data_IF_632631382850
#
_entry.id   IF_632631382850
#
_cell.length_a   1.000
_cell.length_b   1.000
_cell.length_c   1.000
_cell.angle_alpha   90.00
_cell.angle_beta   90.00
_cell.angle_gamma   90.00
#
_symmetry.space_group_name_H-M   'P 1'
#
loop_
_entity.id
_entity.type
_entity.pdbx_description
1 polymer ?
#
# COMPACT_ATOMS: atom_id res chain seq x y z
N UNK A 1 -6.67 15.52 -16.75
CA UNK A 1 -8.18 15.35 -16.21
C UNK A 1 -7.83 14.90 -14.72
N UNK A 2 -8.51 15.25 -13.77
CA UNK A 2 -8.59 14.39 -12.46
C UNK A 2 -8.49 13.29 -12.23
N UNK A 3 -8.38 12.17 -11.50
CA UNK A 3 -8.14 11.12 -10.95
C UNK A 3 -10.18 10.39 -11.04
N UNK A 4 -10.63 11.62 -10.30
CA UNK A 4 -12.58 11.90 -10.31
C UNK A 4 -12.82 11.16 -11.59
N UNK A 5 -12.03 12.40 -12.53
CA UNK A 5 -12.80 12.41 -13.89
C UNK A 5 -12.31 11.25 -15.13
N UNK A 6 -11.66 10.41 -14.45
CA UNK A 6 -10.81 9.21 -15.10
C UNK A 6 -11.98 7.74 -14.87
N UNK A 7 -12.29 8.02 -13.23
CA UNK A 7 -13.17 7.23 -12.88
C UNK A 7 -13.90 6.97 -13.21
N UNK A 8 -14.90 8.08 -13.85
CA UNK A 8 -15.81 8.28 -14.29
C UNK A 8 -16.08 8.22 -15.40
N UNK A 9 -15.08 8.13 -16.69
CA UNK A 9 -14.74 8.01 -17.65
C UNK A 9 -14.54 6.18 -17.86
N UNK A 10 -13.68 5.94 -16.81
CA UNK A 10 -13.74 4.48 -16.93
C UNK A 10 -14.92 3.57 -16.50
N UNK A 11 -15.98 3.57 -15.01
CA UNK A 11 -16.60 3.41 -15.27
C UNK A 11 -17.86 3.80 -16.59
N UNK A 12 -17.86 4.84 -17.02
CA UNK A 12 -19.00 4.85 -18.27
C UNK A 12 -18.59 3.95 -19.23
N UNK A 13 -17.21 3.99 -19.80
CA UNK A 13 -16.61 3.01 -20.78
C UNK A 13 -17.40 1.25 -20.28
N UNK A 14 -17.44 0.79 -19.35
CA UNK A 14 -17.49 -0.16 -18.24
C UNK A 14 -19.03 -0.81 -18.53
N UNK A 15 -19.77 0.43 -18.02
CA UNK A 15 -21.43 0.61 -18.67
C UNK A 15 -22.01 0.55 -19.88
N UNK A 16 -21.22 0.82 -20.78
CA UNK A 16 -21.78 1.15 -21.85
C UNK A 16 -21.94 0.41 -23.37
N UNK A 17 -23.13 -0.77 -22.60
CA UNK A 17 -23.28 -1.33 -24.20
C UNK A 17 -22.93 -0.65 -25.33
N UNK A 18 -22.31 -1.13 -26.39
CA UNK A 18 -21.75 -0.80 -27.57
C UNK A 18 -23.02 0.21 -28.07
N UNK A 19 -22.78 1.27 -28.62
CA UNK A 19 -24.24 2.38 -29.13
C UNK A 19 -24.08 1.28 -30.65
N UNK A 20 -25.76 1.69 -30.51
CA UNK A 20 -26.13 0.45 -31.26
C UNK A 20 -26.20 0.52 -32.50
N UNK A 21 -25.60 0.38 -33.74
CA UNK A 21 -25.51 0.91 -35.46
C UNK A 21 -26.95 1.26 -35.68
N UNK A 22 -27.10 2.46 -35.23
CA UNK A 22 -28.22 3.41 -35.59
C UNK A 22 -28.46 3.76 -37.69
N UNK A 23 -28.77 2.49 -38.35
CA UNK A 23 -28.70 2.45 -39.54
C UNK A 23 -29.46 3.54 -40.50
N UNK A 24 -28.67 4.48 -40.60
CA UNK A 24 -29.45 5.70 -41.32
C UNK A 24 -30.28 4.94 -42.85
N UNK A 25 -31.18 5.25 -43.15
CA UNK A 25 -32.00 4.67 -43.93
C UNK A 25 -31.57 5.74 -45.30
N UNK A 26 -31.63 5.36 -46.44
CA UNK A 26 -31.90 6.37 -48.06
C UNK A 26 -33.14 5.80 -48.19
N UNK A 27 -33.77 6.58 -48.84
CA UNK A 27 -35.12 6.37 -49.29
C UNK A 27 -35.66 5.70 -50.55
N UNK A 28 -36.66 5.46 -50.57
CA UNK A 28 -37.43 4.77 -51.94
C UNK A 28 -37.26 5.46 -52.76
N UNK A 29 -37.22 4.98 -54.22
CA UNK A 29 -37.62 4.87 -55.23
C UNK A 29 -38.60 3.75 -55.87
N UNK A 30 -39.46 4.05 -56.45
CA UNK A 30 -40.70 2.93 -56.71
C UNK A 30 -39.98 1.88 -58.01
N UNK A 31 -40.58 0.33 -57.86
CA UNK A 31 -41.32 -0.28 -59.08
C UNK A 31 -40.66 -1.66 -59.49
N UNK A 32 -41.71 -2.62 -59.63
CA UNK A 32 -40.94 -3.62 -60.36
C UNK A 32 -41.30 -5.34 -59.53
N UNK A 33 -41.88 -6.04 -60.44
CA UNK A 33 -41.90 -7.60 -59.93
C UNK A 33 -41.61 -8.22 -61.04
N UNK A 34 -41.49 -9.45 -61.05
CA UNK A 34 -40.60 -10.34 -60.27
C UNK A 34 -39.99 -11.77 -61.31
N UNK A 35 -39.52 -12.72 -60.76
CA UNK A 35 -38.85 -13.81 -61.03
C UNK A 35 -37.94 -14.82 -60.12
N UNK A 36 -38.30 -15.82 -60.37
CA UNK A 36 -38.18 -17.39 -60.07
C UNK A 36 -36.74 -17.75 -59.84
N UNK A 37 -35.76 -18.46 -58.71
CA UNK A 37 -34.48 -19.48 -59.49
C UNK A 37 -34.39 -20.24 -58.33
N UNK A 38 -33.89 -21.51 -58.55
CA UNK A 38 -34.10 -22.75 -58.01
C UNK A 38 -32.49 -23.11 -57.49
N UNK A 39 -32.05 -23.27 -56.36
CA UNK A 39 -31.13 -24.75 -56.46
C UNK A 39 -29.35 -23.90 -55.41
N UNK A 40 -28.66 -24.46 -54.99
CA UNK A 40 -28.68 -26.33 -54.95
C UNK A 40 -27.87 -26.63 -53.45
N UNK A 41 -28.25 -28.11 -53.26
CA UNK A 41 -28.31 -28.73 -51.77
C UNK A 41 -26.62 -29.84 -51.95
N UNK A 42 -25.62 -29.69 -51.70
CA UNK A 42 -24.74 -30.87 -50.83
C UNK A 42 -24.42 -31.42 -50.23
N UNK A 43 -24.04 -31.89 -49.54
CA UNK A 43 -23.24 -32.95 -48.52
C UNK A 43 -22.21 -32.73 -47.88
N UNK A 44 -22.04 -33.21 -46.42
CA UNK A 44 -20.73 -32.74 -46.17
C UNK A 44 -19.74 -34.32 -45.82
N UNK A 45 -18.23 -34.33 -45.71
CA UNK A 45 -17.26 -35.01 -45.32
C UNK A 45 -16.77 -34.80 -44.07
N UNK A 46 -16.58 -35.52 -42.60
CA UNK A 46 -15.95 -35.29 -41.66
C UNK A 46 -14.51 -35.37 -41.35
N UNK A 47 -13.65 -34.15 -40.64
CA UNK A 47 -12.17 -34.61 -40.11
C UNK A 47 -11.96 -33.84 -39.05
N UNK A 48 -11.25 -34.40 -38.32
CA UNK A 48 -10.36 -33.88 -37.45
C UNK A 48 -10.58 -33.07 -35.84
N UNK A 49 -10.06 -33.62 -34.94
CA UNK A 49 -10.28 -32.89 -33.52
C UNK A 49 -9.25 -31.80 -33.48
N UNK A 50 -9.56 -31.04 -32.75
CA UNK A 50 -8.45 -29.62 -32.80
C UNK A 50 -7.09 -30.11 -31.85
N UNK A 51 -6.12 -29.94 -31.84
CA UNK A 51 -5.03 -29.80 -30.96
C UNK A 51 -5.22 -29.15 -29.77
N UNK A 52 -4.71 -29.98 -27.96
CA UNK A 52 -5.18 -29.10 -27.32
C UNK A 52 -4.21 -27.98 -27.18
N UNK A 53 -4.64 -26.75 -26.35
CA UNK A 53 -4.24 -25.88 -26.14
C UNK A 53 -3.06 -25.90 -24.81
N UNK A 54 -2.27 -25.72 -24.73
CA UNK A 54 -1.49 -26.14 -23.33
C UNK A 54 -1.21 -24.44 -22.67
N UNK A 55 -1.90 -24.60 -22.09
CA UNK A 55 -2.35 -23.55 -20.71
C UNK A 55 -0.87 -23.20 -20.46
N UNK A 56 -0.87 -21.70 -20.28
CA UNK A 56 0.01 -21.20 -19.32
C UNK A 56 0.33 -21.42 -18.03
N UNK A 57 0.95 -21.40 -17.35
CA UNK A 57 0.70 -21.81 -15.73
C UNK A 57 0.36 -20.31 -15.03
N UNK A 58 -0.95 -20.65 -14.38
CA UNK A 58 -1.34 -19.31 -13.72
C UNK A 58 -0.32 -18.18 -13.19
N UNK A 59 -0.25 -17.36 -13.41
CA UNK A 59 0.76 -15.98 -12.83
C UNK A 59 -0.19 -15.81 -11.58
N UNK A 60 1.01 -15.87 -10.61
CA UNK A 60 0.49 -15.53 -8.75
C UNK A 60 0.58 -14.55 -8.73
N UNK A 61 -0.80 -13.49 -8.53
CA UNK A 61 -0.67 -13.03 -7.90
C UNK A 61 -1.16 -13.31 -6.35
N UNK A 62 -1.42 -12.17 -5.08
CA UNK A 62 -1.56 -12.06 -3.95
C UNK A 62 -2.02 -13.53 -3.14
N UNK A 63 -3.39 -13.55 -3.73
CA UNK A 63 -4.18 -14.92 -4.26
C UNK A 63 -4.26 -15.85 -5.28
N UNK A 64 -3.76 -16.96 -5.24
CA UNK A 64 -3.83 -18.07 -6.13
C UNK A 64 -5.30 -18.28 -6.69
N UNK A 65 -5.52 -17.26 -7.03
CA UNK A 65 -7.15 -17.63 -7.43
C UNK A 65 -7.56 -18.66 -8.98
N UNK A 66 -8.52 -19.21 -9.66
CA UNK A 66 -8.76 -19.78 -10.42
C UNK A 66 -10.44 -18.73 -10.79
N UNK A 67 -10.32 -18.41 -12.17
CA UNK A 67 -11.16 -17.43 -13.03
C UNK A 67 -12.36 -18.15 -12.71
N UNK A 68 -13.48 -17.95 -12.25
CA UNK A 68 -14.92 -18.37 -12.58
C UNK A 68 -15.59 -18.70 -11.22
N UNK A 69 -15.05 -18.60 -10.25
CA UNK A 69 -15.58 -19.40 -8.75
C UNK A 69 -16.54 -18.23 -8.42
N UNK A 70 -17.58 -18.71 -7.25
CA UNK A 70 -18.76 -18.39 -6.74
C UNK A 70 -18.07 -17.84 -5.22
N UNK A 71 -17.80 -16.43 -4.88
CA UNK A 71 -17.12 -15.53 -3.87
C UNK A 71 -15.74 -16.26 -3.22
N UNK A 72 -14.90 -15.10 -2.61
CA UNK A 72 -13.80 -15.34 -1.99
C UNK A 72 -14.01 -16.35 -0.78
N UNK A 73 -13.29 -17.52 -0.72
CA UNK A 73 -13.25 -18.39 0.66
C UNK A 73 -12.78 -17.42 1.58
N UNK A 74 -13.42 -17.98 3.03
CA UNK A 74 -13.19 -17.19 4.12
C UNK A 74 -11.66 -17.76 4.58
N UNK A 75 -11.14 -18.72 4.52
CA UNK A 75 -9.73 -19.59 4.84
C UNK A 75 -9.09 -18.97 3.77
N UNK A 76 -9.04 -18.31 2.54
CA UNK A 76 -8.13 -17.28 1.83
C UNK A 76 -7.75 -16.26 2.52
N UNK A 77 -9.19 -15.22 2.73
CA UNK A 77 -9.21 -14.51 3.59
C UNK A 77 -7.88 -14.32 4.46
N UNK A 78 -8.33 -15.26 5.85
CA UNK A 78 -7.85 -15.57 6.75
C UNK A 78 -6.08 -15.88 6.21
N UNK A 79 -5.84 -16.45 5.93
CA UNK A 79 -4.37 -16.77 5.19
C UNK A 79 -4.15 -14.93 5.03
N UNK A 80 -4.78 -14.50 4.38
CA UNK A 80 -3.86 -13.08 3.48
C UNK A 80 -3.41 -11.86 4.61
N UNK A 81 -4.98 -12.03 6.36
CA UNK A 81 -4.66 -11.45 7.18
C UNK A 81 -3.39 -11.78 7.39
N UNK A 82 -3.35 -13.18 8.11
CA UNK A 82 -2.51 -13.85 8.55
C UNK A 82 -0.61 -13.98 8.44
N UNK A 83 -0.42 -13.60 6.39
CA UNK A 83 0.53 -13.24 5.96
C UNK A 83 0.59 -11.51 6.30
N UNK A 84 -0.25 -10.66 6.03
CA UNK A 84 0.14 -9.26 6.88
C UNK A 84 0.41 -9.58 7.97
N UNK A 85 -0.12 -9.83 9.05
CA UNK A 85 0.38 -9.73 10.44
C UNK A 85 2.00 -10.27 10.68
N UNK A 86 2.13 -11.32 9.68
CA UNK A 86 3.65 -11.24 9.94
C UNK A 86 4.63 -10.91 9.38
N UNK A 87 4.49 -10.49 8.08
CA UNK A 87 5.13 -9.18 7.43
C UNK A 87 5.15 -8.10 8.41
N UNK A 88 4.00 -7.55 8.57
CA UNK A 88 3.94 -6.03 9.37
C UNK A 88 4.19 -6.43 10.91
N UNK A 89 4.73 -7.07 11.18
CA UNK A 89 5.02 -7.53 12.63
C UNK A 89 4.06 -7.50 14.07
N UNK A 90 2.65 -7.37 13.46
CA UNK A 90 1.23 -6.81 13.95
C UNK A 90 0.74 -8.13 15.16
N UNK A 91 1.47 -9.05 15.35
CA UNK A 91 1.14 -9.97 16.07
C UNK A 91 1.17 -9.08 17.74
N UNK A 92 1.67 -8.17 18.31
CA UNK A 92 0.99 -7.88 19.33
C UNK A 92 -0.10 -7.32 19.95
N UNK A 93 -0.68 -6.86 18.64
CA UNK A 93 -2.19 -6.75 18.78
C UNK A 93 -3.35 -8.13 18.38
N UNK A 94 -3.19 -8.90 17.72
CA UNK A 94 -3.83 -10.05 17.21
C UNK A 94 -3.67 -11.43 17.86
N UNK A 95 -3.63 -11.28 19.11
CA UNK A 95 -3.36 -11.75 20.20
C UNK A 95 -4.77 -12.91 20.36
N UNK A 96 -5.65 -12.55 20.31
CA UNK A 96 -6.88 -13.11 20.25
C UNK A 96 -7.49 -13.49 18.62
N UNK A 97 -7.49 -15.22 18.42
CA UNK A 97 -7.44 -15.23 17.10
C UNK A 97 -9.04 -15.03 16.40
N UNK A 98 -9.66 -14.67 17.80
CA UNK A 98 -11.43 -14.45 17.43
C UNK A 98 -11.35 -13.09 17.07
N UNK A 99 -10.67 -12.43 17.18
CA UNK A 99 -10.73 -11.17 15.77
C UNK A 99 -10.77 -11.31 14.46
N UNK A 100 -9.85 -12.11 13.80
CA UNK A 100 -9.19 -12.76 12.72
C UNK A 100 -10.67 -13.28 12.37
N UNK A 101 -11.24 -14.30 13.12
CA UNK A 101 -12.38 -15.32 12.60
C UNK A 101 -13.53 -14.31 12.28
N UNK A 102 -13.88 -13.51 13.47
CA UNK A 102 -15.15 -12.08 13.11
C UNK A 102 -14.88 -11.42 11.62
N UNK A 103 -13.54 -11.06 11.45
CA UNK A 103 -13.28 -10.74 10.20
C UNK A 103 -13.87 -11.30 9.19
N UNK A 104 -12.85 -12.67 9.48
CA UNK A 104 -13.69 -13.55 7.89
C UNK A 104 -14.66 -14.11 7.85
N UNK A 105 -15.81 -14.25 8.75
CA UNK A 105 -17.23 -14.65 8.57
C UNK A 105 -18.16 -13.78 7.87
N UNK A 106 -17.84 -11.98 8.15
CA UNK A 106 -18.36 -11.31 7.30
C UNK A 106 -17.54 -10.99 5.79
N UNK A 107 -16.10 -11.13 5.54
CA UNK A 107 -15.25 -10.36 4.83
C UNK A 107 -16.20 -10.79 3.04
N UNK A 108 -16.64 -12.11 3.09
CA UNK A 108 -16.73 -12.58 1.98
C UNK A 108 -18.00 -11.42 0.86
N UNK A 109 -18.94 -11.56 1.81
CA UNK A 109 -20.37 -10.50 2.00
C UNK A 109 -19.47 -9.13 1.22
N UNK A 110 -18.98 -8.72 2.05
CA UNK A 110 -18.61 -7.44 2.56
C UNK A 110 -17.49 -6.82 1.17
N UNK A 111 -16.29 -7.72 0.70
CA UNK A 111 -15.92 -8.07 -0.53
C UNK A 111 -16.33 -7.84 -1.92
N UNK A 112 -17.52 -8.87 -1.68
CA UNK A 112 -18.71 -8.63 -2.99
C UNK A 112 -19.56 -7.57 -3.35
N UNK A 113 -19.82 -7.18 -1.54
CA UNK A 113 -20.72 -5.90 -1.72
C UNK A 113 -19.72 -4.49 -2.12
N UNK A 114 -18.44 -4.49 -1.96
CA UNK A 114 -17.48 -3.67 -2.19
C UNK A 114 -17.11 -3.58 -4.14
N UNK A 115 -16.98 -4.86 -4.26
CA UNK A 115 -16.48 -4.92 -5.78
C UNK A 115 -17.80 -4.39 -7.08
N UNK A 116 -19.22 -4.84 -6.25
CA UNK A 116 -20.22 -4.56 -7.05
C UNK A 116 -20.56 -2.80 -7.24
N UNK A 117 -19.99 -2.57 -5.88
CA UNK A 117 -20.25 -0.71 -5.35
C UNK A 117 -19.11 0.05 -6.62
N UNK A 118 -18.23 -0.56 -6.14
CA UNK A 118 -16.92 0.34 -6.84
C UNK A 118 -16.76 -0.33 -8.74
N UNK A 119 -17.35 -1.29 -9.07
CA UNK A 119 -17.30 -1.86 -10.04
C UNK A 119 -16.16 -2.64 -10.23
N UNK A 120 -15.41 -3.19 -9.62
CA UNK A 120 -13.94 -3.99 -9.52
C UNK A 120 -14.11 -5.20 -9.71
N UNK A 121 -12.88 -6.40 -10.17
CA UNK A 121 -12.50 -7.75 -10.06
C UNK A 121 -12.50 -7.73 -8.54
N UNK A 122 -12.97 -9.08 -8.09
CA UNK A 122 -12.59 -9.77 -6.86
C UNK A 122 -11.70 -10.23 -6.05
N UNK A 123 -10.85 -10.33 -7.24
CA UNK A 123 -9.47 -10.60 -6.88
C UNK A 123 -8.72 -9.52 -6.33
N UNK A 124 -9.08 -8.34 -6.54
CA UNK A 124 -9.06 -7.11 -6.11
C UNK A 124 -9.57 -6.72 -4.66
N UNK A 125 -10.93 -6.46 -5.05
CA UNK A 125 -11.19 -6.24 -3.22
C UNK A 125 -11.03 -6.98 -2.32
N UNK A 126 -10.57 -8.52 -2.86
CA UNK A 126 -9.75 -9.32 -1.82
C UNK A 126 -8.62 -9.31 -0.75
N UNK A 127 -7.80 -7.62 -1.26
CA UNK A 127 -6.37 -7.43 -0.68
C UNK A 127 -7.12 -6.25 0.13
N UNK A 128 -8.25 -5.70 -0.11
CA UNK A 128 -8.80 -4.42 0.65
C UNK A 128 -9.82 -4.63 2.14
N UNK A 129 -9.59 -6.12 2.41
CA UNK A 129 -9.93 -6.71 3.41
C UNK A 129 -8.66 -6.36 4.79
N UNK A 130 -7.14 -6.17 4.30
CA UNK A 130 -6.52 -6.23 5.03
C UNK A 130 -6.62 -4.93 5.91
N UNK A 131 -7.18 -3.34 5.27
CA UNK A 131 -7.89 -2.65 6.29
C UNK A 131 -8.79 -2.65 7.56
N UNK A 132 -9.17 -3.78 7.62
CA UNK A 132 -9.77 -4.66 9.16
C UNK A 132 -8.93 -4.45 9.90
N UNK A 133 -7.46 -4.64 9.51
CA UNK A 133 -6.57 -4.73 10.81
C UNK A 133 -5.92 -3.28 11.09
N UNK A 134 -6.06 -1.94 10.91
CA UNK A 134 -5.92 -1.09 11.23
C UNK A 134 -7.11 0.30 11.72
N UNK A 135 -6.76 0.91 12.25
CA UNK A 135 -7.51 2.10 12.49
C UNK A 135 -6.98 3.10 11.38
N UNK A 136 -8.06 3.62 10.83
CA UNK A 136 -7.62 4.56 9.46
C UNK A 136 -7.84 6.03 9.72
N UNK A 137 -6.83 6.93 9.78
CA UNK A 137 -6.90 8.46 9.34
C UNK A 137 -6.35 9.24 8.38
N UNK A 138 -7.19 9.77 7.89
CA UNK A 138 -7.10 11.17 6.78
C UNK A 138 -6.24 12.02 7.02
N UNK A 139 -5.43 12.19 6.51
CA UNK A 139 -4.71 13.83 7.08
C UNK A 139 -4.66 14.52 5.77
N UNK A 140 -5.49 15.87 5.68
CA UNK A 140 -5.67 16.30 4.16
C UNK A 140 -6.01 17.56 3.88
N UNK A 141 -4.69 17.88 3.29
CA UNK A 141 -4.32 19.44 2.28
C UNK A 141 -5.47 20.10 2.17
N UNK A 142 -5.55 21.26 2.95
CA UNK A 142 -6.81 22.69 2.48
C UNK A 142 -5.72 24.20 2.46
N UNK A 143 -5.06 23.71 1.61
CA UNK A 143 -3.78 24.86 1.79
C UNK A 143 -4.96 25.71 0.11
N UNK A 144 -4.08 26.73 0.00
CA UNK A 144 -4.87 27.45 -1.34
C UNK A 144 -4.21 27.36 -2.34
N UNK A 145 -3.61 26.00 -2.70
CA UNK A 145 -3.40 25.43 -4.14
C UNK A 145 -4.27 24.72 -4.44
N UNK A 146 -5.01 23.56 -3.56
CA UNK A 146 -6.10 22.93 -4.24
C UNK A 146 -7.39 23.50 -4.68
N UNK A 147 -7.82 24.48 -4.47
CA UNK A 147 -8.29 25.53 -5.26
C UNK A 147 -7.82 26.20 -6.50
N UNK A 148 -6.25 26.96 -6.40
CA UNK A 148 -6.34 28.00 -7.77
C UNK A 148 -5.50 27.03 -8.55
N UNK A 149 -5.21 25.71 -8.61
CA UNK A 149 -4.79 25.09 -9.79
C UNK A 149 -5.29 23.95 -10.12
N UNK A 150 -5.63 23.44 -11.20
CA UNK A 150 -6.16 22.25 -11.81
C UNK A 150 -7.75 23.05 -12.30
N UNK A 151 -8.41 24.07 -11.94
CA UNK A 151 -9.45 24.44 -11.71
C UNK A 151 -10.22 23.66 -10.72
N UNK A 152 -9.57 23.24 -9.59
CA UNK A 152 -10.17 22.63 -8.46
C UNK A 152 -10.36 21.38 -8.34
N UNK A 153 -9.88 20.46 -9.41
CA UNK A 153 -9.82 19.08 -9.61
C UNK A 153 -9.29 18.23 -8.27
N UNK A 154 -8.14 18.51 -7.95
CA UNK A 154 -7.52 18.51 -6.73
C UNK A 154 -8.69 18.12 -5.89
N UNK A 155 -9.85 19.22 -5.31
CA UNK A 155 -10.43 18.77 -4.58
C UNK A 155 -11.47 17.38 -4.60
N UNK A 156 -11.81 17.28 -5.91
CA UNK A 156 -12.36 16.41 -6.29
C UNK A 156 -11.88 15.05 -6.57
N UNK A 157 -10.85 14.67 -6.78
CA UNK A 157 -9.92 13.64 -6.51
C UNK A 157 -9.57 13.34 -4.89
N UNK A 158 -9.33 14.17 -4.09
CA UNK A 158 -9.23 14.29 -2.49
C UNK A 158 -10.75 14.18 -1.91
N UNK A 159 -11.61 14.16 -2.65
CA UNK A 159 -13.21 13.50 -2.30
C UNK A 159 -13.40 12.40 -2.52
N UNK A 160 -13.01 11.57 -3.75
CA UNK A 160 -13.23 10.47 -4.18
C UNK A 160 -12.78 9.73 -3.18
N UNK A 161 -11.23 9.68 -2.63
CA UNK A 161 -10.22 9.09 -1.81
C UNK A 161 -10.70 8.90 -0.55
N UNK A 162 -11.52 10.38 0.26
CA UNK A 162 -11.59 10.29 1.54
C UNK A 162 -13.17 9.32 1.57
N UNK A 163 -13.71 9.58 0.22
CA UNK A 163 -15.33 8.70 0.36
C UNK A 163 -15.15 7.28 0.17
N UNK A 164 -13.53 6.67 -0.83
CA UNK A 164 -13.62 5.69 -1.07
C UNK A 164 -12.73 4.63 0.32
N UNK A 165 -11.89 5.49 1.19
CA UNK A 165 -11.61 5.22 2.76
C UNK A 165 -12.42 5.52 3.57
N UNK A 166 -13.44 5.99 3.68
CA UNK A 166 -14.71 6.26 4.21
C UNK A 166 -15.95 4.52 4.36
N UNK A 167 -15.95 4.59 2.72
CA UNK A 167 -16.84 3.14 2.16
C UNK A 167 -16.04 1.62 3.08
N UNK A 168 -14.39 1.61 2.55
CA UNK A 168 -13.71 0.34 2.95
C UNK A 168 -13.52 0.53 4.30
N UNK A 169 -13.44 1.63 4.98
CA UNK A 169 -13.43 1.69 6.40
C UNK A 169 -14.68 1.06 7.19
N UNK A 170 -16.41 1.71 6.46
CA UNK A 170 -17.26 1.36 7.14
C UNK A 170 -17.65 -0.22 6.89
N UNK A 171 -17.18 -1.15 6.00
CA UNK A 171 -17.64 -2.45 5.65
C UNK A 171 -16.87 -3.33 6.52
N UNK A 172 -15.27 -2.97 6.87
CA UNK A 172 -14.38 -3.47 7.22
C UNK A 172 -13.79 -3.06 9.13
N UNK A 173 -14.36 -2.12 9.08
CA UNK A 173 -13.90 -1.29 10.64
C UNK A 173 -15.62 -0.50 11.52
N UNK A 174 -15.37 -1.17 12.53
CA UNK A 174 -16.98 -0.81 13.79
C UNK A 174 -17.01 0.80 13.99
N UNK A 175 -15.72 1.29 14.20
CA UNK A 175 -15.74 2.67 14.72
C UNK A 175 -15.92 3.88 13.35
N UNK A 176 -14.92 3.46 12.43
CA UNK A 176 -14.83 4.33 11.04
C UNK A 176 -13.90 5.34 10.91
N UNK A 177 -13.50 5.82 9.89
CA UNK A 177 -12.29 6.58 9.97
C UNK A 177 -12.20 8.26 10.73
N UNK A 178 -11.16 8.47 10.64
CA UNK A 178 -10.92 9.91 11.14
C UNK A 178 -10.10 10.43 10.16
N UNK A 179 -10.73 12.25 10.16
CA UNK A 179 -10.39 13.10 9.17
C UNK A 179 -9.62 13.89 9.06
N UNK A 180 -8.67 14.70 9.34
CA UNK A 180 -8.20 15.88 9.81
C UNK A 180 -7.49 16.41 8.56
N UNK A 181 -7.45 17.88 8.92
CA UNK A 181 -7.17 18.85 7.96
C UNK A 181 -5.96 19.81 8.45
N UNK A 182 -4.88 20.04 7.41
CA UNK A 182 -3.94 20.79 7.64
C UNK A 182 -3.94 22.19 8.25
N UNK A 183 -4.23 22.97 7.63
CA UNK A 183 -4.73 24.08 7.86
C UNK A 183 -6.37 24.01 9.23
N UNK A 184 -7.36 23.58 8.74
CA UNK A 184 -8.06 24.13 9.51
C UNK A 184 -8.59 22.83 10.60
N UNK A 185 -9.35 23.39 11.92
CA UNK A 185 -9.36 22.73 12.82
C UNK A 185 -10.66 22.32 12.71
N UNK A 186 -11.11 22.00 11.47
CA UNK A 186 -12.88 21.54 11.07
C UNK A 186 -11.70 19.94 11.43
N UNK A 187 -12.99 18.55 11.93
CA UNK A 187 -12.17 17.64 12.04
C UNK A 187 -13.41 16.47 11.85
N UNK A 188 -13.39 15.36 11.11
CA UNK A 188 -14.21 14.38 11.25
C UNK A 188 -13.82 13.06 12.11
N UNK A 189 -14.92 12.45 12.87
CA UNK A 189 -14.88 11.28 13.63
C UNK A 189 -15.43 10.36 13.18
N UNK A 190 -14.96 9.09 13.17
CA UNK A 190 -16.10 8.09 13.47
C UNK A 190 -16.78 7.77 11.74
N UNK A 191 -16.02 8.62 10.48
CA UNK A 191 -17.36 8.65 9.21
C UNK A 191 -17.17 7.57 8.54
N UNK A 192 -18.10 7.18 7.73
CA UNK A 192 -18.63 6.11 7.13
C UNK A 192 -19.28 5.96 5.99
N UNK A 193 -19.98 6.76 5.46
CA UNK A 193 -20.18 7.37 3.90
C UNK A 193 -19.50 8.55 3.19
N UNK A 194 -19.49 8.43 1.99
CA UNK A 194 -19.44 9.32 0.62
C UNK A 194 -20.41 10.78 1.28
N UNK A 195 -21.76 10.13 1.71
CA UNK A 195 -22.03 11.55 2.18
C UNK A 195 -21.40 12.36 3.58
N UNK A 196 -21.18 12.03 4.52
CA UNK A 196 -20.53 12.17 5.41
C UNK A 196 -19.12 12.72 5.22
N UNK A 197 -18.77 12.51 4.27
CA UNK A 197 -17.18 12.76 3.99
C UNK A 197 -17.53 14.46 2.65
N UNK A 198 -18.79 14.29 2.47
CA UNK A 198 -19.11 15.55 1.77
C UNK A 198 -19.41 16.78 2.62
N UNK A 199 -20.37 16.00 3.47
CA UNK A 199 -20.70 17.11 4.32
C UNK A 199 -19.52 17.86 5.23
N UNK A 200 -18.52 16.70 5.54
CA UNK A 200 -17.40 17.54 6.29
C UNK A 200 -16.68 18.23 5.50
N UNK A 201 -16.24 17.87 4.02
CA UNK A 201 -15.62 19.03 3.04
C UNK A 201 -16.45 20.05 3.06
N UNK A 202 -17.63 20.34 2.78
CA UNK A 202 -18.33 21.69 2.57
C UNK A 202 -18.18 22.57 4.35
N UNK A 203 -17.66 22.16 5.10
CA UNK A 203 -16.96 22.94 6.58
C UNK A 203 -15.79 23.60 5.97
N UNK A 204 -14.71 23.21 5.13
CA UNK A 204 -13.84 23.36 5.27
C UNK A 204 -13.39 24.74 4.32
N UNK A 205 -12.78 25.91 4.69
CA UNK A 205 -11.96 27.05 3.76
C UNK A 205 -10.48 26.40 3.71
N UNK A 206 -10.36 26.41 1.97
CA UNK A 206 -9.43 25.94 1.68
C UNK A 206 -8.29 27.40 1.19
N UNK A 207 -7.20 26.88 2.15
CA UNK A 207 -6.45 28.46 2.53
C UNK A 207 -5.35 28.01 3.17
N UNK A 208 -4.35 28.63 3.19
CA UNK A 208 -3.10 29.08 3.74
C UNK A 208 -1.53 28.18 3.00
N UNK A 209 -0.79 27.56 4.18
CA UNK A 209 0.42 26.87 3.19
C UNK A 209 0.28 25.02 3.50
N UNK A 210 1.44 24.63 3.88
CA UNK A 210 1.56 22.88 3.70
C UNK A 210 2.34 22.82 4.65
N UNK A 211 2.11 23.53 5.99
CA UNK A 211 3.07 23.13 6.86
C UNK A 211 2.85 21.24 7.66
N UNK A 212 3.07 20.52 6.73
CA UNK A 212 2.82 19.11 6.78
C UNK A 212 3.03 18.63 7.92
N UNK A 213 4.61 18.30 8.39
CA UNK A 213 4.95 17.33 9.24
C UNK A 213 4.86 18.12 10.99
N UNK A 214 5.00 19.50 11.19
CA UNK A 214 4.36 20.25 11.34
C UNK A 214 2.65 19.73 12.39
N UNK A 215 1.85 19.57 11.08
CA UNK A 215 0.52 19.48 11.22
C UNK A 215 0.03 18.30 11.79
N UNK A 216 0.80 17.32 10.84
CA UNK A 216 0.85 15.95 11.30
C UNK A 216 0.89 15.34 12.57
N UNK A 217 2.53 15.97 13.30
CA UNK A 217 2.36 15.90 14.38
C UNK A 217 1.25 16.48 15.57
N UNK A 218 1.06 17.57 15.28
CA UNK A 218 0.29 18.04 16.04
C UNK A 218 -1.68 17.75 16.26
N UNK A 219 -2.07 17.35 14.89
CA UNK A 219 -3.16 17.10 15.02
C UNK A 219 -3.77 15.72 14.41
N UNK A 220 -2.71 14.28 14.42
CA UNK A 220 -2.60 13.18 14.02
C UNK A 220 -2.14 12.20 15.17
N UNK A 221 -0.39 12.45 15.05
CA UNK A 221 0.35 11.59 15.27
C UNK A 221 0.44 11.79 17.30
N UNK A 222 0.52 12.94 17.03
CA UNK A 222 0.93 12.79 19.16
C UNK A 222 -0.56 12.59 19.83
N UNK A 223 -1.92 13.75 19.33
CA UNK A 223 -3.21 13.76 19.78
C UNK A 223 -3.86 12.01 19.66
N UNK A 224 -3.87 11.42 18.56
CA UNK A 224 -4.65 11.05 18.03
C UNK A 224 -4.18 8.95 18.47
N UNK A 225 -2.49 9.24 18.30
CA UNK A 225 -1.66 7.69 18.15
C UNK A 225 -0.87 7.81 19.92
N UNK A 226 -0.13 8.09 19.31
CA UNK A 226 0.98 8.37 20.64
C UNK A 226 0.46 8.57 22.41
N UNK A 227 -0.46 9.63 22.04
CA UNK A 227 -1.23 9.20 23.46
C UNK A 227 -2.01 8.18 24.15
N UNK A 228 -2.49 7.06 22.89
CA UNK A 228 -3.32 5.92 22.84
C UNK A 228 -1.78 4.87 23.38
N UNK A 229 -0.40 5.02 22.66
CA UNK A 229 0.42 4.35 23.36
C UNK A 229 0.94 4.51 24.07
N UNK A 230 1.20 5.75 24.87
CA UNK A 230 2.09 6.06 25.98
C UNK A 230 0.85 5.75 26.87
N UNK A 231 -0.75 6.36 26.76
CA UNK A 231 -1.37 5.22 27.84
C UNK A 231 -1.64 3.57 27.91
N UNK A 232 -0.82 3.18 26.82
CA UNK A 232 -1.26 1.64 26.62
C UNK A 232 -2.55 1.21 26.62
N UNK A 233 -3.15 2.25 25.72
CA UNK A 233 -4.44 1.77 25.00
C UNK A 233 -5.20 1.93 23.49
N UNK A 234 -3.81 1.65 22.93
CA UNK A 234 -4.10 1.81 21.46
C UNK A 234 -4.72 0.15 20.68
N UNK A 235 -5.62 -0.32 20.47
CA UNK A 235 -6.19 -1.39 19.92
C UNK A 235 -5.60 -2.21 19.07
N UNK A 236 -5.53 -0.85 17.73
CA UNK A 236 -4.94 -1.56 16.18
C UNK A 236 -4.19 -0.52 15.78
N UNK A 237 -3.01 -1.06 15.18
CA UNK A 237 -2.03 -0.38 13.97
C UNK A 237 -3.20 0.71 13.84
N UNK A 238 -2.12 1.84 12.91
CA UNK A 238 -2.73 3.00 12.33
C UNK A 238 -2.07 2.96 11.02
N UNK A 239 -3.40 3.20 10.28
CA UNK A 239 -3.25 3.63 9.08
C UNK A 239 -3.25 5.10 8.79
N UNK A 240 -1.96 6.39 8.66
CA UNK A 240 -2.15 7.35 8.28
C UNK A 240 -2.24 7.57 6.68
N UNK A 241 -3.09 8.21 6.23
CA UNK A 241 -3.65 7.86 4.79
C UNK A 241 -3.14 9.91 4.50
N UNK A 242 -2.00 10.32 4.03
CA UNK A 242 -2.30 11.76 4.00
C UNK A 242 -2.09 12.39 2.26
N UNK A 243 -3.10 13.00 2.22
CA UNK A 243 -3.62 13.59 0.87
C UNK A 243 -3.33 14.90 0.57
N UNK A 244 -2.60 15.08 -0.24
CA UNK A 244 -1.47 16.52 -0.54
C UNK A 244 -1.19 16.80 -1.88
N UNK A 245 -1.35 17.98 -2.36
CA UNK A 245 -1.19 18.42 -3.79
C UNK A 245 0.05 19.68 -3.94
N UNK A 246 0.63 19.40 -3.01
CA UNK A 246 2.66 20.06 -3.11
C UNK A 246 3.48 19.63 -2.01
N UNK A 247 4.53 20.27 -2.03
CA UNK A 247 5.66 19.89 -1.08
C UNK A 247 5.20 20.58 -0.16
N UNK A 248 5.43 20.13 0.63
CA UNK A 248 5.38 20.91 2.10
C UNK A 248 6.61 21.89 2.34
N UNK A 249 6.15 23.03 3.13
CA UNK A 249 7.37 24.53 3.84
C UNK A 249 8.28 24.22 4.33
N UNK A 250 8.28 22.78 4.99
CA UNK A 250 9.72 22.25 5.48
C UNK A 250 9.36 20.92 5.58
N UNK A 251 10.52 20.17 4.34
CA UNK A 251 10.48 18.70 3.99
C UNK A 251 11.28 17.78 5.62
N UNK A 252 12.01 18.24 6.21
CA UNK A 252 12.57 17.36 7.18
C UNK A 252 11.71 17.28 8.29
N UNK A 253 10.58 18.00 8.45
CA UNK A 253 9.73 17.74 9.95
C UNK A 253 9.22 16.50 9.80
N UNK A 254 8.77 16.24 8.14
CA UNK A 254 8.09 14.96 7.93
C UNK A 254 9.06 13.92 8.45
N UNK A 255 10.26 13.89 7.79
CA UNK A 255 11.34 12.46 7.73
C UNK A 255 11.96 12.60 9.57
N UNK A 256 11.62 13.84 10.41
CA UNK A 256 11.61 13.88 11.37
C UNK A 256 10.64 13.40 11.93
N UNK A 257 9.85 13.73 12.14
CA UNK A 257 8.16 12.79 12.82
C UNK A 257 8.15 11.63 12.38
N UNK A 258 7.87 10.96 11.39
CA UNK A 258 8.43 9.37 11.12
C UNK A 258 9.24 8.18 11.47
N UNK A 259 10.64 8.79 11.42
CA UNK A 259 11.88 8.43 12.30
C UNK A 259 11.97 8.58 13.33
N UNK A 260 11.24 9.70 14.45
CA UNK A 260 10.69 9.81 15.67
C UNK A 260 9.48 8.96 16.22
N UNK A 261 8.70 8.99 15.10
CA UNK A 261 7.02 7.94 16.01
C UNK A 261 7.99 6.63 16.06
N UNK A 262 8.38 5.88 14.72
CA UNK A 262 8.96 4.86 14.42
C UNK A 262 10.10 4.38 15.49
N UNK A 263 10.55 5.10 15.93
CA UNK A 263 12.25 4.66 17.20
C UNK A 263 11.28 4.73 18.72
N UNK A 264 10.06 5.47 19.10
CA UNK A 264 9.28 5.50 19.99
C UNK A 264 8.55 4.33 19.93
N UNK A 265 7.57 3.75 19.10
CA UNK A 265 6.98 2.50 18.97
C UNK A 265 8.17 1.33 19.14
N UNK A 266 9.19 1.43 18.70
CA UNK A 266 9.58 0.52 18.66
C UNK A 266 10.24 -0.32 19.91
N UNK A 267 10.27 0.85 21.00
CA UNK A 267 10.66 0.78 22.33
C UNK A 267 9.22 -0.06 23.35
N UNK A 268 8.34 -0.32 22.79
CA UNK A 268 7.09 -0.22 23.54
C UNK A 268 6.48 -1.66 22.84
N UNK A 269 5.23 -2.89 23.36
CA UNK A 269 4.93 -3.76 23.01
C UNK A 269 4.26 -3.58 21.93
N UNK A 270 3.85 -2.38 21.43
CA UNK A 270 3.56 -2.29 20.13
C UNK A 270 4.38 -2.64 18.65
N UNK A 271 5.50 -2.48 18.63
CA UNK A 271 6.41 -2.13 17.96
C UNK A 271 6.53 -1.51 16.71
N UNK A 272 7.40 -1.21 16.07
CA UNK A 272 7.42 0.53 14.45
C UNK A 272 6.32 0.21 13.80
N UNK A 273 5.64 -0.74 13.55
CA UNK A 273 4.70 -0.93 11.80
C UNK A 273 3.45 -0.73 12.88
N UNK A 274 3.17 -0.48 13.93
CA UNK A 274 2.08 0.28 14.72
C UNK A 274 1.44 1.24 13.78
N UNK A 275 2.48 2.18 13.56
CA UNK A 275 1.92 2.92 12.23
C UNK A 275 2.46 2.92 10.98
N UNK A 276 1.81 3.20 10.00
CA UNK A 276 2.07 3.04 8.91
C UNK A 276 1.55 4.14 8.53
N UNK A 277 2.45 4.69 7.46
CA UNK A 277 1.90 6.46 6.79
C UNK A 277 1.98 5.91 4.98
N UNK A 278 0.75 6.17 4.43
CA UNK A 278 0.12 6.41 2.78
C UNK A 278 0.68 7.74 2.67
N UNK A 279 1.48 8.14 1.92
CA UNK A 279 1.61 9.75 0.97
C UNK A 279 0.27 9.51 -0.36
N UNK A 280 -0.44 10.48 -0.58
CA UNK A 280 -1.09 10.39 -1.97
C UNK A 280 -1.06 11.57 -2.38
N UNK A 281 -0.10 11.84 -3.44
CA UNK A 281 -0.53 13.23 -4.58
C UNK A 281 -1.85 13.27 -4.86
N UNK A 282 -2.59 14.36 -5.20
CA UNK A 282 -3.43 14.80 -6.03
C UNK A 282 -2.86 16.07 -6.71
N UNK A 283 -3.58 16.09 -7.76
CA UNK A 283 -3.19 16.96 -9.46
C UNK A 283 -1.73 16.51 -10.06
N UNK A 284 -1.09 17.50 -10.33
CA UNK A 284 0.13 17.17 -11.51
C UNK A 284 1.33 17.57 -10.81
N UNK A 285 1.90 18.71 -9.36
CA UNK A 285 2.93 19.37 -8.68
C UNK A 285 4.36 18.63 -8.84
N UNK A 286 5.07 18.93 -9.60
CA UNK A 286 6.43 17.77 -10.15
C UNK A 286 7.09 17.69 -8.34
N UNK A 287 7.33 18.83 -7.56
CA UNK A 287 8.01 19.22 -6.33
C UNK A 287 7.35 18.16 -5.62
N UNK A 288 6.17 17.97 -5.45
CA UNK A 288 5.51 17.05 -4.61
C UNK A 288 5.50 15.19 -4.95
N UNK A 289 5.58 15.10 -6.20
CA UNK A 289 6.34 13.33 -6.74
C UNK A 289 7.56 13.81 -6.28
N UNK A 290 8.48 14.16 -6.32
CA UNK A 290 9.89 14.35 -6.79
C UNK A 290 10.14 14.69 -4.38
N UNK A 291 9.70 15.49 -3.57
CA UNK A 291 9.64 14.50 -2.41
C UNK A 291 8.65 13.53 -1.80
N UNK A 292 7.93 13.42 -2.10
CA UNK A 292 7.14 12.18 -2.15
C UNK A 292 8.13 10.75 -2.30
N UNK A 293 8.25 10.69 -3.73
CA UNK A 293 10.11 9.88 -4.10
C UNK A 293 10.97 9.63 -3.45
N UNK A 294 11.68 10.72 -1.95
CA UNK A 294 12.59 10.67 -1.45
C UNK A 294 11.93 10.46 0.05
N UNK A 295 10.71 10.58 0.53
CA UNK A 295 10.23 9.30 1.31
C UNK A 295 10.31 8.01 1.37
N UNK A 296 9.81 7.27 0.07
CA UNK A 296 10.03 6.35 -0.40
C UNK A 296 11.75 5.94 0.05
N UNK A 297 12.41 6.44 -1.10
CA UNK A 297 13.66 5.96 -1.13
C UNK A 297 14.07 5.50 0.39
N UNK A 298 13.70 6.12 1.29
CA UNK A 298 14.79 6.07 2.52
C UNK A 298 14.54 5.45 3.53
N UNK A 299 16.22 4.60 3.42
CA UNK A 299 16.31 3.64 3.95
C UNK A 299 16.39 3.44 5.74
N UNK A 300 15.91 4.08 5.97
CA UNK A 300 15.42 4.33 7.50
C UNK A 300 13.99 4.11 7.67
N UNK A 301 13.28 4.15 6.77
CA UNK A 301 11.63 4.86 7.04
C UNK A 301 10.88 4.28 5.78
N UNK A 302 11.11 3.84 4.98
CA UNK A 302 10.77 3.28 3.67
C UNK A 302 9.46 1.89 4.06
N UNK A 303 10.09 1.19 5.24
CA UNK A 303 9.65 0.16 5.37
C UNK A 303 8.41 0.51 6.38
N UNK A 304 7.75 1.62 6.59
CA UNK A 304 6.86 2.04 7.18
C UNK A 304 6.37 3.08 6.11
N UNK A 305 6.60 3.21 5.06
CA UNK A 305 5.99 4.82 3.65
C UNK A 305 5.78 3.53 2.54
N UNK A 306 4.61 4.47 2.05
CA UNK A 306 3.88 4.31 0.46
C UNK A 306 3.85 5.19 -0.08
N UNK A 307 4.62 5.52 -1.23
CA UNK A 307 3.63 6.72 -1.83
C UNK A 307 3.71 6.71 -3.20
N UNK A 308 1.98 6.89 -3.12
CA UNK A 308 1.47 6.77 -4.61
C UNK A 308 1.21 8.45 -5.19
N UNK A 309 2.16 8.24 -6.13
CA UNK A 309 1.94 9.91 -7.12
C UNK A 309 0.95 9.87 -7.94
N UNK A 310 0.52 10.71 -8.49
CA UNK A 310 -0.98 10.76 -9.21
C UNK A 310 -1.03 9.73 -10.19
N UNK A 311 -1.95 9.47 -10.76
CA UNK A 311 -2.40 8.46 -11.84
C UNK A 311 -1.13 8.54 -13.11
N UNK A 312 -1.11 9.67 -13.90
CA UNK A 312 -0.04 9.99 -15.22
C UNK A 312 1.58 8.98 -14.74
N UNK A 313 1.96 9.31 -13.55
CA UNK A 313 3.23 9.20 -13.05
C UNK A 313 3.47 7.95 -12.63
N UNK A 314 1.95 7.08 -12.39
CA UNK A 314 2.32 5.76 -11.59
C UNK A 314 2.08 5.08 -12.59
N UNK A 315 1.54 5.06 -13.95
CA UNK A 315 0.84 4.65 -14.87
C UNK A 315 2.31 4.56 -15.79
N UNK A 316 2.92 5.85 -15.32
CA UNK A 316 4.68 6.14 -16.27
C UNK A 316 5.75 4.82 -15.70
N UNK A 317 5.29 4.65 -14.44
CA UNK A 317 6.20 3.83 -13.65
C UNK A 317 5.95 2.47 -13.53
N UNK A 318 4.67 2.04 -13.42
CA UNK A 318 4.11 0.59 -13.98
C UNK A 318 4.09 0.60 -15.27
N UNK A 319 4.08 0.96 -16.63
CA UNK A 319 4.39 0.90 -17.75
C UNK A 319 5.94 0.22 -17.85
N UNK A 320 7.15 0.68 -16.95
CA UNK A 320 8.35 0.53 -17.18
C UNK A 320 9.17 -0.81 -16.53
N UNK A 321 7.94 -1.55 -15.87
CA UNK A 321 7.94 -2.47 -14.51
C UNK A 321 7.68 -3.73 -15.67
N UNK A 322 8.72 -4.75 -15.67
CA UNK A 322 8.92 -5.90 -16.69
C UNK A 322 7.82 -7.50 -15.88
N UNK A 323 6.89 -7.93 -16.37
CA UNK A 323 5.95 -7.20 -17.65
C UNK A 323 5.25 -6.09 -17.31
N UNK A 324 5.59 -5.07 -18.05
CA UNK A 324 4.71 -3.77 -17.89
C UNK A 324 3.37 -4.18 -17.78
N UNK A 325 2.49 -3.44 -16.85
CA UNK A 325 1.27 -3.39 -16.71
C UNK A 325 0.61 -2.21 -16.29
N UNK A 326 -0.50 -2.01 -17.19
CA UNK A 326 -1.73 -1.06 -17.28
C UNK A 326 -2.27 -0.54 -15.90
N UNK A 327 -2.39 0.58 -15.91
CA UNK A 327 -3.42 0.55 -14.47
C UNK A 327 -4.25 1.37 -14.59
N UNK A 328 -5.12 0.68 -14.42
CA UNK A 328 -6.96 1.38 -14.12
C UNK A 328 -6.82 2.34 -12.95
N UNK A 329 -7.47 3.31 -12.85
CA UNK A 329 -8.04 3.83 -11.88
C UNK A 329 -8.52 3.60 -10.65
N UNK A 330 -9.12 2.67 -10.56
CA UNK A 330 -9.31 1.77 -9.42
C UNK A 330 -7.95 0.66 -8.72
N UNK A 331 -7.33 0.59 -10.05
CA UNK A 331 -5.69 -0.19 -8.98
C UNK A 331 -4.39 0.70 -8.86
N UNK A 332 -4.77 2.30 -9.31
CA UNK A 332 -4.37 3.54 -8.45
C UNK A 332 -5.11 3.66 -6.91
N UNK A 333 -6.39 3.48 -6.96
CA UNK A 333 -7.23 3.69 -5.66
C UNK A 333 -6.66 2.64 -4.70
N UNK A 334 -6.40 0.98 -5.18
CA UNK A 334 -6.13 -0.02 -4.45
C UNK A 334 -4.65 0.58 -4.26
N UNK A 335 -3.71 0.96 -4.58
CA UNK A 335 -2.09 0.93 -4.36
C UNK A 335 -2.24 1.68 -3.19
N UNK A 336 -3.11 3.17 -3.28
CA UNK A 336 -3.13 4.31 -2.61
C UNK A 336 -3.85 3.71 -1.05
N UNK A 337 -4.72 3.06 -1.32
CA UNK A 337 -5.50 2.40 -0.12
C UNK A 337 -4.69 1.21 0.42
N UNK A 338 -3.96 0.09 0.42
CA UNK A 338 -3.60 -0.78 0.77
C UNK A 338 -1.85 -0.58 0.71
N UNK A 339 -0.67 0.06 0.12
CA UNK A 339 0.50 -0.14 -0.43
C UNK A 339 1.39 0.03 0.88
N UNK A 340 1.07 1.05 1.38
CA UNK A 340 1.67 1.02 3.20
C UNK A 340 1.68 -0.16 4.13
N UNK A 341 0.28 -0.77 3.99
CA UNK A 341 0.34 -2.35 4.81
C UNK A 341 0.59 -3.66 3.82
N UNK A 342 0.63 -3.16 2.73
CA UNK A 342 0.55 -4.70 1.74
C UNK A 342 2.10 -4.46 0.38
N UNK A 343 3.12 -5.15 1.29
CA UNK A 343 4.48 -5.14 0.40
C UNK A 343 4.14 -5.57 -0.82
N UNK A 344 2.89 -6.22 -1.81
CA UNK A 344 2.59 -6.74 -2.47
C UNK A 344 2.16 -5.87 -3.79
N UNK A 345 1.67 -4.76 -3.22
CA UNK A 345 1.28 -3.15 -3.79
C UNK A 345 2.34 -2.08 -3.88
N UNK A 346 3.17 -2.26 -2.56
CA UNK A 346 4.51 -0.84 -2.64
C UNK A 346 6.17 -1.76 -3.68
N UNK A 347 6.18 -2.52 -3.90
CA UNK A 347 7.27 -3.32 -4.01
C UNK A 347 7.10 -3.51 -5.48
N UNK A 348 5.35 -3.14 -6.27
CA UNK A 348 5.18 -3.45 -7.84
C UNK A 348 6.39 -2.31 -8.43
N UNK A 349 6.43 -0.99 -8.20
CA UNK A 349 7.12 0.55 -8.34
C UNK A 349 8.47 -0.24 -8.22
N UNK A 350 8.58 0.05 -7.22
CA UNK A 350 9.90 0.04 -6.69
C UNK A 350 11.39 -0.85 -7.07
N UNK A 351 11.12 -1.38 -8.10
CA UNK A 351 12.26 -2.04 -9.12
C UNK A 351 13.97 -1.66 -8.61
N UNK A 352 14.39 -1.65 -7.72
CA UNK A 352 15.84 -1.40 -6.87
C UNK A 352 16.14 -0.81 -5.97
N UNK A 353 15.53 0.10 -5.05
CA UNK A 353 15.61 0.44 -4.12
C UNK A 353 15.91 -0.11 -2.58
N UNK A 354 14.86 -0.61 -2.33
CA UNK A 354 14.52 -2.07 -1.19
C UNK A 354 16.15 -2.88 -1.25
N UNK A 355 16.47 -3.34 0.18
CA UNK A 355 17.21 -4.47 0.45
C UNK A 355 16.45 -5.87 0.26
N UNK A 356 16.73 -7.06 -0.39
CA UNK A 356 15.77 -7.97 -0.46
C UNK A 356 15.39 -8.72 0.96
N UNK A 357 13.98 -9.18 1.26
CA UNK A 357 13.59 -9.40 2.34
C UNK A 357 14.65 -10.92 2.67
N UNK A 358 14.65 -10.91 4.07
CA UNK A 358 15.50 -12.07 4.36
C UNK A 358 15.32 -13.85 4.11
N UNK A 359 16.09 -13.70 3.28
CA UNK A 359 16.06 -15.32 2.46
C UNK A 359 15.54 -16.63 3.68
N UNK A 360 14.56 -17.06 3.58
CA UNK A 360 14.09 -18.57 4.59
C UNK A 360 12.69 -18.63 4.52
N UNK A 361 11.82 -17.61 3.60
CA UNK A 361 10.08 -17.93 4.23
C UNK A 361 9.36 -18.24 2.29
N UNK A 362 9.80 -18.73 1.52
CA UNK A 362 9.18 -18.50 0.37
C UNK A 362 9.78 -20.46 0.04
N UNK A 363 8.57 -21.10 0.28
CA UNK A 363 8.59 -22.78 -0.59
C UNK A 363 9.43 -22.97 -1.85
N UNK A 364 10.46 -23.60 -2.24
CA UNK A 364 10.99 -23.89 -3.12
C UNK A 364 10.41 -24.55 -3.97
N UNK A 365 9.62 -24.61 -6.00
CA UNK A 365 9.25 -25.24 -6.40
C UNK A 365 10.02 -26.77 -6.84
N UNK A 366 9.90 -27.92 -6.49
CA UNK A 366 10.32 -28.84 -6.70
C UNK A 366 10.94 -29.11 -7.71
N UNK A 367 11.96 -29.24 -7.87
CA UNK A 367 12.72 -30.03 -8.82
C UNK A 367 12.38 -31.54 -9.61
N UNK A 368 11.96 -31.28 -10.78
CA UNK A 368 11.47 -33.02 -11.12
C UNK A 368 10.79 -33.08 -12.50
N UNK A 369 12.28 -34.14 -13.34
CA UNK A 369 11.62 -34.36 -14.71
C UNK A 369 11.20 -34.01 -15.91
N UNK A 370 12.26 -34.32 -17.42
CA UNK A 370 11.14 -33.81 -18.32
C UNK A 370 11.92 -33.50 -19.58
N UNK A 371 13.21 -34.21 -19.48
CA UNK A 371 14.15 -33.71 -20.76
C UNK A 371 14.22 -34.92 -21.90
N UNK A 372 14.04 -34.96 -22.84
CA UNK A 372 13.45 -35.68 -24.12
C UNK A 372 14.75 -36.36 -24.64
N UNK A 373 14.25 -37.78 -25.24
CA UNK A 373 15.39 -38.24 -25.93
C UNK A 373 16.55 -37.81 -26.98
N UNK A 374 17.29 -38.42 -27.02
CA UNK A 374 18.72 -37.92 -28.15
C UNK A 374 18.77 -39.55 -28.74
N UNK A 375 18.95 -39.55 -29.94
CA UNK A 375 18.89 -40.89 -31.11
C UNK A 375 20.65 -41.09 -30.95
N UNK A 376 20.67 -42.64 -30.98
CA UNK A 376 21.71 -43.31 -31.71
C UNK A 376 22.97 -42.91 -32.33
N UNK A 377 23.91 -42.92 -31.51
CA UNK A 377 25.42 -42.88 -32.55
C UNK A 377 25.97 -43.73 -31.93
N UNK A 378 26.60 -45.38 -32.57
CA UNK A 378 27.74 -46.12 -32.33
C UNK A 378 29.18 -45.32 -32.00
N UNK A 379 29.97 -45.97 -31.38
CA UNK A 379 30.31 -47.57 -30.82
C UNK A 379 31.50 -47.83 -29.64
N UNK A 380 32.49 -48.89 -29.75
CA UNK A 380 32.68 -49.53 -28.19
C UNK A 380 34.42 -49.50 -27.64
N UNK A 381 34.38 -49.82 -26.37
CA UNK A 381 35.81 -49.82 -26.10
C UNK A 381 36.13 -49.31 -23.78
N UNK A 382 36.06 -49.64 -23.02
CA UNK A 382 36.54 -51.50 -23.15
C UNK A 382 36.47 -51.86 -21.73
N UNK A 383 36.86 -53.17 -20.99
CA UNK A 383 36.38 -53.42 -19.89
C UNK A 383 37.76 -52.79 -18.74
N UNK A 384 36.98 -53.57 -17.25
CA UNK A 384 38.06 -53.35 -16.05
C UNK A 384 38.32 -54.37 -15.37
N UNK A 385 39.16 -54.38 -14.47
CA UNK A 385 38.69 -54.67 -13.02
C UNK A 385 39.27 -53.92 -11.35
N UNK A 386 38.71 -53.48 -10.38
CA UNK A 386 38.54 -53.96 -8.68
C UNK A 386 40.06 -53.49 -8.21
N UNK A 387 39.65 -52.56 -6.99
CA UNK A 387 40.01 -53.35 -5.57
C UNK A 387 39.39 -51.80 -4.73
N UNK A 388 38.82 -52.17 -3.91
CA UNK A 388 38.31 -52.61 -2.30
C UNK A 388 40.03 -52.03 -1.62
N UNK A 389 39.12 -51.85 -0.15
CA UNK A 389 39.84 -51.49 1.09
C UNK A 389 39.35 -50.49 1.32
N UNK A 390 38.51 -50.14 2.84
CA UNK A 390 38.56 -50.47 4.34
C UNK A 390 39.39 -48.92 4.89
N UNK A 391 38.58 -48.86 6.32
CA UNK A 391 38.49 -47.80 7.10
C UNK A 391 39.24 -48.35 8.24
N UNK A 392 40.19 -47.95 9.18
CA UNK A 392 39.37 -47.10 10.33
C UNK A 392 40.33 -45.99 10.53
N UNK A 393 40.14 -45.36 11.84
CA UNK A 393 39.27 -44.31 12.67
C UNK A 393 39.92 -42.86 13.12
N UNK A 394 39.31 -41.90 13.49
CA UNK A 394 39.55 -40.83 14.11
C UNK A 394 40.61 -41.01 15.61
N UNK A 395 41.97 -39.62 15.71
CA UNK A 395 42.09 -39.93 17.49
C UNK A 395 41.11 -38.51 17.77
N UNK A 396 41.06 -38.55 19.45
CA UNK A 396 41.01 -37.56 20.63
C UNK A 396 42.08 -37.31 21.79
N UNK A 397 42.29 -36.29 22.15
CA UNK A 397 42.73 -35.74 23.09
C UNK A 397 42.63 -33.81 23.19
N UNK A 398 42.44 -33.49 24.37
CA UNK A 398 42.70 -33.69 25.59
C UNK A 398 43.94 -32.37 25.92
N UNK A 399 43.21 -31.07 25.98
CA UNK A 399 43.17 -30.35 27.52
C UNK A 399 44.83 -30.02 28.05
N UNK A 400 44.99 -28.81 27.93
CA UNK A 400 45.53 -28.04 29.46
C UNK A 400 45.55 -26.56 29.62
N UNK A 401 45.40 -25.70 30.42
CA UNK A 401 45.39 -24.13 30.91
C UNK A 401 46.83 -23.87 31.56
N UNK A 402 47.53 -22.95 31.90
CA UNK A 402 47.38 -21.98 32.58
C UNK A 402 48.35 -21.29 31.94
N UNK A 403 48.98 -19.35 32.60
CA UNK A 403 48.04 -19.02 33.21
C UNK A 403 48.49 -16.97 32.40
N UNK A 404 47.55 -16.27 33.22
CA UNK A 404 47.77 -14.72 32.65
C UNK A 404 49.17 -13.88 33.65
N UNK A 405 49.96 -13.02 33.10
CA UNK A 405 50.40 -12.07 33.78
C UNK A 405 49.59 -11.29 35.09
N UNK A 406 50.24 -10.25 36.13
CA UNK A 406 49.65 -9.88 36.40
C UNK A 406 50.85 -8.03 36.78
N UNK A 407 50.51 -6.79 36.89
CA UNK A 407 51.08 -5.69 37.65
C UNK A 407 51.17 -4.91 36.92
N UNK A 408 50.65 -3.49 37.05
CA UNK A 408 50.78 -2.38 38.37
C UNK A 408 50.46 -0.98 38.09
N UNK A 409 49.65 -0.61 39.21
CA UNK A 409 49.65 1.22 38.97
C UNK A 409 47.96 1.26 38.95
N UNK A 410 46.95 2.04 39.96
CA UNK A 410 47.28 2.15 41.54
C UNK A 410 46.41 3.73 41.42
N UNK A 411 46.11 3.96 42.14
CA UNK A 411 45.38 5.15 42.68
C UNK A 411 45.06 6.81 42.41
N UNK A 412 43.88 6.84 42.36
CA UNK A 412 43.03 8.23 41.97
C UNK A 412 41.58 8.77 42.40
N UNK A 413 41.30 9.18 43.43
CA UNK A 413 40.19 9.61 43.65
C UNK A 413 39.90 10.60 44.14
N UNK A 414 38.68 11.86 44.09
CA UNK A 414 38.54 13.12 43.75
C UNK A 414 38.60 14.48 45.29
N UNK A 415 39.02 14.99 45.50
CA UNK A 415 38.29 16.08 46.85
C UNK A 415 38.29 17.55 45.85
N UNK A 416 37.83 18.73 46.18
CA UNK A 416 36.58 19.33 46.64
C UNK A 416 36.34 20.90 46.36
N UNK A 417 35.35 21.42 46.00
CA UNK A 417 34.87 22.90 45.35
C UNK A 417 34.85 23.94 46.16
N UNK A 418 34.73 25.27 45.86
CA UNK A 418 34.74 26.65 46.57
C UNK A 418 34.48 27.66 45.64
N UNK A 419 33.33 28.55 46.09
CA UNK A 419 33.20 29.69 46.12
C UNK A 419 33.24 30.65 44.02
N UNK A 420 32.00 31.19 44.29
CA UNK A 420 31.94 32.76 43.73
C UNK A 420 32.84 33.55 44.06
N UNK A 421 32.49 34.50 43.10
CA UNK A 421 31.53 35.40 42.88
C UNK A 421 31.34 35.43 40.87
N UNK A 422 29.87 36.39 40.68
CA UNK A 422 28.76 36.65 41.46
C UNK A 422 28.06 37.77 40.73
N UNK A 423 26.43 37.36 40.59
CA UNK A 423 25.61 38.10 39.97
C UNK A 423 25.59 38.94 38.71
N UNK A 424 24.64 38.56 37.82
CA UNK A 424 23.65 39.40 37.60
C UNK A 424 22.26 39.17 37.26
N UNK A 425 21.19 38.79 37.79
CA UNK A 425 19.40 38.20 37.23
C UNK A 425 18.91 39.86 36.43
N UNK A 426 18.06 38.79 35.04
CA UNK A 426 17.11 39.46 34.26
C UNK A 426 16.02 38.85 34.20
N UNK A 427 14.90 39.88 34.26
CA UNK A 427 13.61 38.95 34.28
C UNK A 427 12.43 40.21 35.27
N UNK A 428 11.32 40.43 34.59
CA UNK A 428 10.98 40.79 33.64
C UNK A 428 9.83 42.08 33.76
N UNK A 429 9.67 42.72 32.57
CA UNK A 429 8.51 43.82 32.48
C UNK A 429 8.75 45.04 31.88
N UNK A 430 7.50 45.48 31.07
CA UNK A 430 7.53 47.25 30.48
C UNK A 430 6.92 46.98 29.24
N UNK A 431 6.09 47.56 29.08
CA UNK A 431 5.51 47.67 27.60
C UNK A 431 4.25 48.71 28.03
N UNK A 432 3.18 49.21 27.08
CA UNK A 432 3.68 49.98 25.58
C UNK A 432 4.15 51.42 25.75
N UNK A 433 4.66 51.63 24.30
CA UNK A 433 3.58 52.81 24.09
C UNK A 433 2.85 52.92 22.73
N UNK A 434 1.41 53.66 22.45
CA UNK A 434 0.47 53.38 21.17
C UNK A 434 0.54 54.94 20.51
N UNK A 435 0.55 54.78 19.52
CA UNK A 435 0.52 55.69 18.57
C UNK A 435 -0.88 56.74 18.66
N UNK A 436 -0.90 57.82 18.18
CA UNK A 436 -2.12 58.49 18.31
C UNK A 436 -3.23 58.18 16.93
N UNK A 437 -4.34 58.32 16.88
CA UNK A 437 -5.35 58.61 16.06
C UNK A 437 -5.74 59.92 15.30
N UNK A 438 -5.92 60.16 14.57
CA UNK A 438 -6.73 61.44 13.82
C UNK A 438 -8.07 60.80 13.00
#
# INVERSE_FOLDING_TARGET
MGLASKMAAAQQAQGGAPPGLQAGQPPYPTGGQPQYGQGQQYQAYPGGPPPPQGGAPPRAGPLGYVPGGSSIPPQAVKQSLEATIREKNLGSFFRNPQILDQICAIAPQKIDQLCQTWNVPKELGADIVKLALFDIILFVDDSGSMIFQENGSRIDDMKLVLGRAAYAGSLFDADGIEVRFINSDVQGNHIRSEPEVEELVKRVQFKGLTPLGAQLRNKVVEPLIMSKVRSNSLQKPVLVIVITDGQPDNQDDVFQLVKNSSAELARTPYGKQAISYQFAQVGNDKQATEFLKKLDDDRTIGDLIDCTSNFEAEQDEMARTNPGTDLTPDLWLLKLLVGAIDSSYDTKDEQGSRPPPPAGQYGQPQQGYGAPPQGYGQQPGGYPPQQQGQYPPPPQQQGQYPPPPQQQGQYGAPPPGGAYPGQQQYRPGGGPPVPPRY
#
